data_IF_603585392670
#
_entry.id   IF_603585392670
#
_cell.length_a   1.000
_cell.length_b   1.000
_cell.length_c   1.000
_cell.angle_alpha   90.00
_cell.angle_beta   90.00
_cell.angle_gamma   90.00
#
_symmetry.space_group_name_H-M   'P 1'
#
loop_
_entity.id
_entity.type
_entity.pdbx_description
1 polymer ?
#
# COMPACT_ATOMS: atom_id res chain seq x y z
N UNK A 1 12.73 -16.67 -30.97
CA UNK A 1 11.38 -16.67 -29.86
C UNK A 1 12.06 -16.92 -28.46
N UNK A 2 11.84 -15.68 -27.43
CA UNK A 2 12.04 -16.07 -26.31
C UNK A 2 11.52 -17.49 -25.32
N UNK A 3 12.05 -18.17 -24.58
CA UNK A 3 11.78 -19.49 -23.81
C UNK A 3 11.63 -19.00 -22.98
N UNK A 4 10.31 -18.72 -22.24
CA UNK A 4 10.21 -18.69 -20.66
C UNK A 4 10.08 -19.48 -19.68
N UNK A 5 10.52 -20.06 -18.79
CA UNK A 5 10.33 -21.55 -17.95
C UNK A 5 9.36 -21.01 -16.86
N UNK A 6 8.38 -22.47 -16.87
CA UNK A 6 7.37 -21.97 -15.94
C UNK A 6 7.97 -21.65 -14.26
N UNK A 7 9.18 -21.85 -13.62
CA UNK A 7 9.97 -22.09 -12.95
C UNK A 7 10.49 -20.67 -12.88
N UNK A 8 10.63 -20.06 -13.77
CA UNK A 8 11.01 -18.55 -13.84
C UNK A 8 10.55 -17.74 -12.82
N UNK A 9 9.14 -17.55 -13.92
CA UNK A 9 7.84 -16.91 -13.37
C UNK A 9 7.31 -17.49 -12.23
N UNK A 10 7.32 -18.44 -11.41
CA UNK A 10 7.47 -18.75 -10.34
C UNK A 10 7.98 -18.31 -9.25
N UNK A 11 9.35 -18.66 -9.25
CA UNK A 11 10.57 -17.99 -8.46
C UNK A 11 10.70 -16.89 -8.24
N UNK A 12 10.39 -15.51 -9.41
CA UNK A 12 10.43 -14.11 -9.57
C UNK A 12 9.30 -13.47 -9.27
N UNK A 13 8.21 -14.26 -8.96
CA UNK A 13 6.79 -13.54 -8.75
C UNK A 13 7.17 -14.12 -6.72
N UNK A 14 7.80 -15.04 -6.50
CA UNK A 14 8.00 -15.44 -5.44
C UNK A 14 9.09 -14.02 -4.44
N UNK A 15 10.45 -13.81 -5.63
CA UNK A 15 11.13 -13.16 -4.81
C UNK A 15 11.32 -11.96 -4.74
N UNK A 16 10.50 -11.48 -5.68
CA UNK A 16 9.69 -10.09 -5.70
C UNK A 16 8.84 -9.64 -4.89
N UNK A 17 8.07 -10.36 -3.69
CA UNK A 17 7.22 -10.56 -3.10
C UNK A 17 8.20 -10.21 -1.66
N UNK A 18 8.83 -11.51 -1.81
CA UNK A 18 9.88 -10.95 -0.44
C UNK A 18 10.42 -9.98 -0.66
N UNK A 19 10.86 -9.64 -1.75
CA UNK A 19 12.18 -8.06 -1.47
C UNK A 19 11.03 -7.37 -1.33
N UNK A 20 10.07 -6.81 -1.67
CA UNK A 20 9.04 -5.85 -1.29
C UNK A 20 8.23 -5.94 -0.40
N UNK A 21 8.31 -6.84 0.85
CA UNK A 21 8.05 -7.34 2.08
C UNK A 21 9.05 -6.22 2.85
N UNK A 22 10.41 -6.32 2.79
CA UNK A 22 10.88 -5.54 3.49
C UNK A 22 11.38 -3.97 2.76
N UNK A 23 11.97 -3.91 1.45
CA UNK A 23 12.36 -2.47 1.18
C UNK A 23 11.42 -1.62 0.75
N UNK A 24 11.33 -0.73 1.04
CA UNK A 24 10.80 0.37 0.84
C UNK A 24 11.74 0.81 -0.72
N UNK A 25 10.99 1.10 -1.73
CA UNK A 25 11.47 1.76 -3.14
C UNK A 25 12.49 3.07 -2.57
N UNK A 26 13.23 3.57 -3.63
CA UNK A 26 14.33 4.60 -3.27
C UNK A 26 13.69 6.15 -3.00
N UNK A 27 12.68 6.43 -4.42
CA UNK A 27 12.21 7.46 -4.66
C UNK A 27 10.86 7.81 -3.14
N UNK A 28 10.39 6.82 -2.73
CA UNK A 28 9.56 6.88 -1.36
C UNK A 28 10.24 7.14 -0.16
N UNK A 29 11.75 5.95 -0.27
CA UNK A 29 12.59 7.25 0.77
C UNK A 29 13.11 8.40 0.73
N UNK A 30 13.36 9.31 0.20
CA UNK A 30 13.50 10.44 -0.34
C UNK A 30 12.43 11.42 -0.29
N UNK A 31 11.51 10.82 -1.03
CA UNK A 31 10.26 11.98 -0.48
C UNK A 31 10.01 11.57 0.81
N UNK A 32 9.43 10.81 1.66
CA UNK A 32 9.02 10.93 3.15
C UNK A 32 10.43 11.54 3.91
N UNK A 33 11.41 11.73 3.31
CA UNK A 33 12.62 12.14 4.37
C UNK A 33 12.55 13.55 3.73
N UNK A 34 12.44 13.94 2.57
CA UNK A 34 12.42 15.00 2.50
C UNK A 34 10.55 16.04 3.18
N UNK A 35 10.32 15.19 3.28
CA UNK A 35 8.30 15.89 3.97
C UNK A 35 9.11 15.60 5.48
N UNK A 36 9.77 14.60 6.30
CA UNK A 36 10.39 14.78 7.34
C UNK A 36 11.30 16.36 7.85
N UNK A 37 11.87 16.55 7.08
CA UNK A 37 13.04 17.92 6.86
C UNK A 37 11.57 18.74 7.03
N UNK A 38 10.55 18.66 6.47
CA UNK A 38 10.09 20.60 6.19
C UNK A 38 9.14 20.33 7.46
N UNK A 39 8.55 18.96 7.78
CA UNK A 39 7.23 19.16 9.24
C UNK A 39 7.68 19.84 10.42
N UNK A 40 6.71 20.33 10.53
CA UNK A 40 6.95 21.27 11.79
C UNK A 40 5.71 21.16 12.46
N UNK A 41 4.87 20.10 12.19
CA UNK A 41 3.83 19.49 13.09
C UNK A 41 4.59 18.65 14.09
N UNK A 42 5.08 18.36 16.08
CA UNK A 42 5.66 17.57 16.70
C UNK A 42 5.52 16.11 16.29
N UNK A 43 4.38 15.66 16.10
CA UNK A 43 3.29 14.54 15.84
C UNK A 43 3.34 13.70 14.56
N UNK A 44 3.29 14.65 13.62
CA UNK A 44 3.27 14.28 12.12
C UNK A 44 4.84 13.34 12.13
N UNK A 45 5.76 14.77 12.45
CA UNK A 45 7.00 14.67 12.11
C UNK A 45 7.89 13.32 13.08
N UNK A 46 7.32 13.17 14.50
CA UNK A 46 7.81 11.93 14.91
C UNK A 46 6.89 10.55 14.15
N UNK A 47 5.52 10.41 13.49
CA UNK A 47 5.06 9.61 12.89
C UNK A 47 5.86 9.35 11.38
N UNK A 48 6.56 9.95 10.78
CA UNK A 48 7.59 10.02 9.47
C UNK A 48 9.00 9.44 10.24
N UNK A 49 9.36 9.91 11.36
CA UNK A 49 10.55 9.51 11.79
C UNK A 49 10.71 7.94 12.13
N UNK A 50 9.10 7.40 12.84
CA UNK A 50 8.41 6.17 13.06
C UNK A 50 8.59 5.52 11.41
N UNK A 51 8.30 5.68 10.78
CA UNK A 51 7.89 4.88 9.66
C UNK A 51 9.25 4.92 8.58
N UNK A 52 10.50 6.10 8.76
CA UNK A 52 11.87 6.05 8.28
C UNK A 52 12.59 4.72 9.05
N UNK A 53 12.71 4.73 10.37
CA UNK A 53 13.45 4.01 11.54
C UNK A 53 12.57 2.60 11.26
N UNK A 54 11.47 2.43 10.95
CA UNK A 54 10.79 1.21 10.99
C UNK A 54 12.00 0.32 9.20
N UNK A 55 11.22 1.21 8.31
CA UNK A 55 11.69 1.01 7.05
C UNK A 55 13.33 0.56 6.87
N UNK A 56 14.33 1.40 7.90
CA UNK A 56 15.66 0.62 7.98
C UNK A 56 15.93 -0.73 8.74
N UNK A 57 15.14 -0.35 9.91
CA UNK A 57 15.37 -1.99 10.61
C UNK A 57 15.01 -3.33 9.88
N UNK A 58 13.28 -2.87 8.93
CA UNK A 58 12.76 -3.83 8.00
C UNK A 58 14.23 -4.34 7.09
N UNK A 59 15.10 -3.63 6.37
CA UNK A 59 15.80 -4.00 5.37
C UNK A 59 17.11 -4.78 6.06
N UNK A 60 17.39 -4.24 7.26
CA UNK A 60 18.66 -4.76 8.38
C UNK A 60 18.06 -6.21 8.66
N UNK A 61 16.89 -6.01 9.18
CA UNK A 61 16.30 -7.19 9.72
C UNK A 61 15.41 -8.32 8.82
N UNK A 62 15.59 -8.16 7.79
CA UNK A 62 14.63 -9.02 6.84
C UNK A 62 13.57 -9.15 7.37
N UNK A 63 12.83 -8.20 7.65
CA UNK A 63 11.24 -8.38 8.72
C UNK A 63 10.51 -7.35 7.54
N UNK A 64 9.05 -8.05 7.16
CA UNK A 64 8.05 -7.26 7.01
C UNK A 64 7.65 -5.60 7.42
N UNK A 65 7.89 -4.86 6.67
CA UNK A 65 7.63 -3.31 6.79
C UNK A 65 6.33 -3.42 7.65
N UNK A 66 5.26 -3.71 7.24
CA UNK A 66 3.79 -3.85 7.91
C UNK A 66 3.45 -5.12 8.28
N UNK A 67 2.66 -5.51 9.83
CA UNK A 67 2.15 -6.32 9.64
C UNK A 67 1.26 -7.00 9.42
N UNK A 68 0.15 -6.07 8.46
CA UNK A 68 0.04 -6.59 7.09
C UNK A 68 0.48 -6.57 5.65
N UNK A 69 1.02 -7.77 5.65
CA UNK A 69 1.44 -8.14 3.97
C UNK A 69 0.90 -8.09 2.87
N UNK A 70 -0.43 -7.47 2.94
CA UNK A 70 -1.19 -7.10 1.50
C UNK A 70 -1.90 -8.37 0.74
N UNK A 71 -2.75 -8.16 0.54
CA UNK A 71 -3.41 -8.47 -1.19
C UNK A 71 -2.52 -8.45 -1.80
N UNK A 72 -1.70 -9.49 -2.89
CA UNK A 72 -1.41 -10.06 -4.24
C UNK A 72 -2.11 -9.07 -5.33
N UNK A 73 -1.55 -8.26 -6.25
CA UNK A 73 -1.89 -7.49 -6.50
C UNK A 73 -0.85 -8.05 -7.97
N UNK A 74 -1.19 -8.18 -9.61
CA UNK A 74 -0.56 -8.68 -10.19
C UNK A 74 -0.73 -7.96 -11.77
N UNK A 75 -0.19 -7.16 -12.33
CA UNK A 75 -0.87 -6.88 -13.80
C UNK A 75 0.63 -7.75 -14.83
N UNK A 76 0.15 -8.36 -15.75
CA UNK A 76 1.27 -9.56 -16.59
C UNK A 76 0.91 -8.90 -17.38
N UNK A 77 1.94 -8.79 -18.28
CA UNK A 77 2.21 -8.47 -19.91
C UNK A 77 2.53 -9.21 -20.52
N UNK A 78 2.02 -10.14 -21.24
CA UNK A 78 2.48 -11.14 -22.05
C UNK A 78 2.97 -11.17 -23.78
N UNK A 79 4.40 -10.83 -23.92
CA UNK A 79 4.51 -10.57 -25.77
C UNK A 79 3.78 -11.67 -26.38
N UNK A 80 3.41 -11.69 -27.50
CA UNK A 80 2.65 -12.87 -28.47
C UNK A 80 4.17 -13.13 -28.99
N UNK A 81 5.23 -12.78 -29.02
CA UNK A 81 6.13 -14.19 -29.62
C UNK A 81 7.16 -14.59 -28.18
N UNK A 82 6.17 -14.80 -27.33
CA UNK A 82 6.61 -15.26 -25.87
C UNK A 82 6.05 -17.07 -26.09
N UNK A 83 7.61 -18.29 -25.45
CA UNK A 83 6.47 -19.37 -25.68
C UNK A 83 7.37 -19.86 -24.23
N UNK A 84 6.21 -20.54 -23.68
CA UNK A 84 6.34 -21.46 -22.62
C UNK A 84 6.79 -22.79 -22.77
N UNK A 85 7.86 -23.19 -22.34
CA UNK A 85 8.43 -24.30 -22.96
C UNK A 85 8.51 -25.54 -22.01
N UNK A 86 8.04 -25.31 -20.54
CA UNK A 86 8.03 -26.14 -19.92
C UNK A 86 6.46 -26.07 -19.22
N UNK A 87 5.58 -25.06 -19.77
CA UNK A 87 4.42 -24.93 -18.64
C UNK A 87 3.34 -25.48 -18.93
N UNK A 88 3.13 -26.23 -17.59
CA UNK A 88 1.85 -26.99 -17.19
C UNK A 88 0.65 -26.19 -16.23
N UNK A 89 0.73 -25.02 -15.72
CA UNK A 89 -0.23 -24.13 -15.34
C UNK A 89 0.17 -23.06 -16.33
N UNK A 90 -1.38 -21.88 -16.17
CA UNK A 90 -1.45 -21.06 -16.49
C UNK A 90 -0.62 -20.03 -15.80
N UNK A 91 -0.75 -18.50 -16.68
CA UNK A 91 -0.27 -17.58 -16.23
C UNK A 91 -0.44 -17.22 -14.23
N UNK A 92 -1.76 -17.28 -14.57
CA UNK A 92 -2.21 -17.61 -13.33
C UNK A 92 -2.28 -18.26 -11.93
N UNK A 93 -2.21 -19.38 -11.96
CA UNK A 93 -1.41 -20.48 -11.35
C UNK A 93 0.02 -20.44 -10.73
N UNK A 94 0.92 -20.01 -12.01
CA UNK A 94 2.24 -19.60 -11.80
C UNK A 94 2.35 -18.72 -10.71
N UNK A 95 1.47 -17.36 -11.07
CA UNK A 95 1.64 -16.23 -10.24
C UNK A 95 0.98 -16.69 -8.88
N UNK A 96 0.25 -17.33 -8.74
CA UNK A 96 -0.49 -18.26 -7.32
C UNK A 96 0.35 -19.19 -6.74
N UNK A 97 1.29 -19.71 -7.49
CA UNK A 97 2.25 -20.92 -7.09
C UNK A 97 3.44 -19.80 -6.30
N UNK A 98 4.03 -18.54 -7.34
CA UNK A 98 4.88 -17.82 -6.96
C UNK A 98 4.53 -17.37 -5.80
N UNK A 99 3.20 -16.59 -5.00
CA UNK A 99 2.58 -15.87 -4.46
C UNK A 99 2.45 -17.15 -3.00
N UNK A 100 1.88 -18.20 -2.99
CA UNK A 100 1.85 -19.64 -2.23
C UNK A 100 3.90 -19.50 -1.53
N UNK A 101 4.42 -19.55 -2.21
CA UNK A 101 5.95 -19.69 -1.69
C UNK A 101 6.55 -18.71 -1.45
N UNK A 102 6.28 -17.35 -1.67
CA UNK A 102 6.99 -16.17 -0.64
C UNK A 102 6.22 -16.45 0.47
N UNK A 103 4.52 -16.29 0.63
CA UNK A 103 4.12 -15.88 2.06
C UNK A 103 4.26 -17.40 2.63
N UNK A 104 4.99 -18.51 2.24
CA UNK A 104 4.80 -19.55 3.24
C UNK A 104 6.32 -20.37 3.65
N UNK A 105 7.23 -19.27 2.82
CA UNK A 105 8.71 -19.20 2.75
C UNK A 105 8.96 -19.03 4.65
N UNK A 106 9.84 -20.48 5.02
CA UNK A 106 10.39 -20.68 6.22
C UNK A 106 10.96 -19.57 7.09
N UNK A 107 12.15 -19.10 6.31
CA UNK A 107 12.88 -17.79 6.84
C UNK A 107 12.25 -16.34 7.10
N UNK A 108 11.01 -16.20 6.18
CA UNK A 108 10.22 -15.21 6.44
C UNK A 108 8.98 -15.28 5.80
N UNK A 109 7.78 -16.01 7.01
CA UNK A 109 6.37 -16.18 7.21
C UNK A 109 5.76 -14.88 6.69
N UNK A 110 5.16 -14.20 5.53
CA UNK A 110 4.26 -13.62 5.86
C UNK A 110 2.81 -13.47 6.07
N UNK A 111 2.42 -12.93 6.53
CA UNK A 111 0.87 -12.98 6.91
C UNK A 111 -0.25 -13.26 6.21
N UNK A 112 -0.60 -14.62 5.59
CA UNK A 112 -1.97 -15.19 5.13
C UNK A 112 -3.12 -14.06 5.59
N UNK A 113 -3.83 -13.58 4.61
CA UNK A 113 -4.80 -12.08 5.28
C UNK A 113 -5.88 -12.26 4.07
N UNK A 114 -5.79 -13.73 3.07
CA UNK A 114 -7.21 -13.74 2.16
C UNK A 114 -7.89 -14.59 2.88
N UNK A 115 -9.42 -14.49 3.13
CA UNK A 115 -10.32 -15.67 3.06
C UNK A 115 -11.28 -15.86 1.77
N UNK A 116 -11.32 -17.52 1.78
CA UNK A 116 -12.33 -17.60 1.17
C UNK A 116 -13.73 -17.52 1.64
N UNK A 117 -15.03 -17.75 0.33
CA UNK A 117 -16.34 -17.35 0.95
C UNK A 117 -16.60 -15.83 1.84
N UNK A 118 -16.37 -14.77 1.17
CA UNK A 118 -16.15 -13.78 1.72
C UNK A 118 -17.70 -13.33 2.24
N UNK A 119 -18.56 -13.65 1.41
CA UNK A 119 -20.31 -13.46 2.28
C UNK A 119 -21.04 -14.38 3.43
N UNK A 120 -19.99 -15.55 3.23
CA UNK A 120 -19.95 -16.37 4.36
C UNK A 120 -19.15 -16.68 5.68
N UNK A 121 -18.60 -18.20 5.48
CA UNK A 121 -17.64 -18.61 6.51
C UNK A 121 -16.64 -17.90 6.95
N UNK A 122 -15.60 -17.13 5.71
CA UNK A 122 -14.51 -16.16 5.58
C UNK A 122 -13.61 -17.02 5.89
N UNK A 123 -13.26 -18.30 5.67
CA UNK A 123 -12.31 -19.06 5.85
C UNK A 123 -11.00 -18.75 5.62
N UNK A 124 -9.71 -18.38 6.67
CA UNK A 124 -8.14 -18.11 6.31
C UNK A 124 -8.01 -19.15 5.15
N UNK A 125 -7.35 -18.50 3.92
CA UNK A 125 -6.68 -19.18 2.97
C UNK A 125 -5.12 -20.18 3.48
N UNK A 126 -4.44 -19.51 4.51
CA UNK A 126 -3.20 -20.14 4.91
C UNK A 126 -2.31 -19.64 4.43
N UNK A 127 -2.49 -19.29 2.65
CA UNK A 127 -0.94 -19.14 1.63
C UNK A 127 -1.28 -18.02 1.22
N UNK A 128 -2.40 -17.11 1.39
CA UNK A 128 -2.37 -15.69 0.61
C UNK A 128 -2.92 -15.75 -0.41
N UNK A 129 -3.40 -16.94 -1.14
CA UNK A 129 -3.86 -17.33 -2.29
C UNK A 129 -5.44 -16.55 -2.09
N UNK A 130 -6.42 -16.92 -3.47
CA UNK A 130 -5.56 -16.25 -4.56
C UNK A 130 -5.35 -14.90 -4.86
N UNK A 131 -4.09 -14.19 -5.39
CA UNK A 131 -4.14 -12.82 -6.06
C UNK A 131 -4.81 -12.89 -7.02
N UNK A 132 -5.18 -11.11 -7.45
CA UNK A 132 -5.17 -10.29 -8.30
C UNK A 132 -5.12 -10.50 -9.45
N UNK A 133 -4.91 -11.44 -10.55
CA UNK A 133 -4.00 -11.18 -11.69
C UNK A 133 -4.63 -10.55 -12.83
N UNK A 134 -4.35 -9.50 -12.98
CA UNK A 134 -4.83 -9.28 -14.41
C UNK A 134 -3.65 -9.28 -15.84
N UNK A 135 -4.55 -10.16 -16.77
CA UNK A 135 -3.53 -10.41 -17.47
C UNK A 135 -3.78 -9.84 -19.20
N UNK A 136 -3.26 -9.48 -19.98
CA UNK A 136 -2.92 -8.89 -21.28
C UNK A 136 -1.90 -9.46 -22.61
N UNK A 137 -2.40 -9.82 -23.94
CA UNK A 137 -1.13 -9.81 -24.42
C UNK A 137 -0.77 -8.60 -25.60
N UNK A 138 0.27 -8.10 -25.31
CA UNK A 138 1.09 -7.30 -26.57
C UNK A 138 1.75 -7.98 -27.32
N UNK A 139 2.24 -6.99 -27.96
CA UNK A 139 3.63 -7.28 -29.13
C UNK A 139 4.99 -7.15 -28.23
N UNK A 140 5.65 -7.87 -29.19
CA UNK A 140 6.95 -8.55 -28.45
C UNK A 140 7.05 -9.81 -27.77
N UNK A 141 8.74 -9.98 -27.07
CA UNK A 141 8.78 -11.48 -26.97
C UNK A 141 9.41 -11.48 -25.14
N UNK A 142 9.00 -10.72 -24.57
CA UNK A 142 9.13 -10.63 -23.27
C UNK A 142 7.62 -10.79 -22.56
N UNK A 143 7.88 -11.19 -21.25
CA UNK A 143 6.54 -11.25 -19.95
C UNK A 143 6.80 -10.03 -19.06
N UNK A 144 6.33 -8.92 -18.63
CA UNK A 144 6.04 -7.98 -18.10
C UNK A 144 5.42 -8.12 -16.80
N UNK A 145 6.07 -7.78 -15.70
CA UNK A 145 5.15 -8.09 -14.45
C UNK A 145 5.42 -7.06 -13.88
N UNK A 146 4.78 -6.01 -13.53
CA UNK A 146 4.12 -5.21 -12.33
C UNK A 146 3.47 -5.75 -11.30
N UNK A 147 4.03 -5.51 -9.92
CA UNK A 147 3.35 -6.49 -8.81
C UNK A 147 3.01 -5.71 -7.62
N UNK A 148 1.86 -5.62 -6.94
CA UNK A 148 2.02 -4.83 -5.33
C UNK A 148 1.57 -6.26 -4.52
N UNK A 149 1.92 -5.43 -3.37
CA UNK A 149 1.67 -6.34 -2.08
C UNK A 149 0.36 -4.83 -1.16
N UNK A 150 -0.33 -4.95 -1.61
CA UNK A 150 -1.30 -4.37 -1.56
C UNK A 150 -2.05 -4.19 0.38
N UNK A 151 -2.01 -2.99 1.42
CA UNK A 151 -2.59 -3.64 2.53
C UNK A 151 -3.90 -3.29 1.88
N UNK A 152 -4.98 -4.17 3.41
CA UNK A 152 -6.48 -3.94 3.19
C UNK A 152 -6.53 -2.50 3.94
N UNK A 153 -6.32 -2.17 4.52
CA UNK A 153 -6.34 -0.63 5.20
C UNK A 153 -6.72 0.92 4.11
N UNK A 154 -5.35 -0.12 3.09
CA UNK A 154 -5.76 1.23 2.09
C UNK A 154 -6.45 1.00 0.69
N UNK A 155 -7.14 -0.70 0.77
CA UNK A 155 -7.87 -0.79 -0.04
C UNK A 155 -9.56 -0.77 -0.02
N UNK A 156 -9.52 -0.72 1.29
CA UNK A 156 -10.85 -0.28 2.21
C UNK A 156 -11.08 1.59 1.49
N UNK A 157 -10.20 2.39 1.65
CA UNK A 157 -10.65 3.44 0.92
C UNK A 157 -10.02 3.58 -0.25
N UNK A 158 -11.01 2.77 -0.81
CA UNK A 158 -11.04 3.09 -2.74
C UNK A 158 -12.37 3.30 -2.53
N UNK A 159 -12.02 4.73 -3.58
CA UNK A 159 -14.01 6.00 -3.80
C UNK A 159 -13.50 5.47 -5.59
N UNK A 160 -15.33 5.69 -5.61
CA UNK A 160 -15.38 5.78 -7.32
C UNK A 160 -16.79 6.20 -7.48
N UNK A 161 -16.92 6.79 -8.38
CA UNK A 161 -18.12 7.66 -8.98
C UNK A 161 -17.97 7.83 -10.50
N UNK A 162 -19.52 7.96 -10.78
CA UNK A 162 -19.50 8.22 -12.16
C UNK A 162 -19.84 9.86 -12.06
N UNK A 163 -18.89 11.10 -12.30
CA UNK A 163 -19.20 12.27 -12.48
C UNK A 163 -19.65 12.56 -13.72
N UNK A 164 -20.91 13.77 -13.83
CA UNK A 164 -20.89 14.58 -14.98
C UNK A 164 -19.86 15.05 -15.72
N UNK A 165 -19.80 15.13 -17.00
CA UNK A 165 -18.83 15.51 -17.84
C UNK A 165 -17.99 17.28 -18.08
N UNK A 166 -19.02 17.59 -16.86
CA UNK A 166 -19.04 18.96 -16.16
C UNK A 166 -18.15 18.91 -14.99
N UNK A 167 -17.95 18.22 -13.74
CA UNK A 167 -18.12 18.46 -12.47
C UNK A 167 -16.42 18.12 -12.34
N UNK A 168 -16.43 19.06 -11.23
CA UNK A 168 -14.59 19.12 -10.86
C UNK A 168 -13.94 17.98 -10.60
N UNK A 169 -13.29 17.56 -10.64
CA UNK A 169 -12.56 16.61 -10.24
C UNK A 169 -11.77 16.90 -8.99
N UNK A 170 -11.43 17.89 -8.60
CA UNK A 170 -10.48 18.42 -7.54
C UNK A 170 -11.16 18.43 -6.46
N UNK A 171 -12.41 18.92 -6.95
CA UNK A 171 -13.50 19.51 -5.56
C UNK A 171 -14.00 17.83 -5.24
N UNK A 172 -14.34 17.20 -5.86
CA UNK A 172 -14.72 15.50 -5.64
C UNK A 172 -13.77 15.09 -4.83
N UNK A 173 -11.93 15.24 -5.42
CA UNK A 173 -10.97 14.39 -4.42
C UNK A 173 -11.12 15.17 -3.25
N UNK A 174 -11.12 16.40 -3.21
CA UNK A 174 -10.94 17.21 -1.75
C UNK A 174 -12.42 16.08 -1.15
N UNK A 175 -13.46 16.66 -1.36
CA UNK A 175 -14.79 15.78 -0.20
C UNK A 175 -14.81 14.67 -0.05
N UNK A 176 -13.59 13.74 -0.88
CA UNK A 176 -13.59 11.80 -0.49
C UNK A 176 -12.61 11.83 0.44
N UNK A 177 -10.94 12.74 -0.16
CA UNK A 177 -10.36 12.83 1.37
C UNK A 177 -10.47 12.52 3.15
N UNK A 178 -11.41 13.76 3.48
CA UNK A 178 -11.67 13.66 4.90
C UNK A 178 -12.11 12.46 5.58
N UNK A 179 -13.41 11.87 4.60
CA UNK A 179 -13.71 10.22 5.47
C UNK A 179 -13.29 9.32 5.39
N UNK A 180 -11.69 9.24 4.33
CA UNK A 180 -10.92 8.04 4.19
C UNK A 180 -9.88 8.30 5.86
N UNK A 181 -9.83 9.87 6.39
CA UNK A 181 -9.21 9.75 7.85
C UNK A 181 -7.72 8.92 8.14
N UNK A 182 -7.33 8.58 8.97
CA UNK A 182 -5.55 7.77 9.07
C UNK A 182 -6.00 6.11 8.91
N UNK A 183 -6.92 6.07 8.17
CA UNK A 183 -7.09 4.37 7.91
C UNK A 183 -6.23 3.62 6.98
N UNK A 184 -5.71 4.70 6.29
CA UNK A 184 -4.97 4.40 5.10
C UNK A 184 -3.41 4.59 5.53
N UNK A 185 -2.97 5.10 6.32
CA UNK A 185 -2.11 5.32 7.17
C UNK A 185 -1.27 6.20 5.75
N UNK A 186 -1.26 7.34 6.39
CA UNK A 186 -0.56 9.03 5.53
C UNK A 186 0.99 8.87 6.53
N UNK A 187 1.75 9.80 5.61
CA UNK A 187 2.05 9.67 3.60
C UNK A 187 2.10 9.04 3.22
N UNK A 188 1.68 8.85 2.03
CA UNK A 188 1.75 8.19 0.95
C UNK A 188 1.02 8.41 -0.48
N UNK A 189 0.49 7.63 -1.13
CA UNK A 189 0.52 8.34 -2.66
C UNK A 189 -1.19 8.10 -2.85
N UNK A 190 -1.87 9.16 -3.61
CA UNK A 190 -2.92 8.83 -4.14
C UNK A 190 -2.83 8.59 -5.73
N UNK A 191 -3.64 7.56 -6.15
CA UNK A 191 -3.55 6.65 -7.62
C UNK A 191 -5.04 7.28 -8.17
N UNK A 192 -4.98 8.16 -9.35
CA UNK A 192 -6.05 8.29 -9.64
C UNK A 192 -6.87 7.71 -10.95
N UNK A 193 -7.58 6.75 -11.39
CA UNK A 193 -8.38 6.52 -12.96
C UNK A 193 -9.26 7.69 -13.42
N UNK A 194 -9.28 8.08 -14.62
CA UNK A 194 -10.25 8.86 -15.18
C UNK A 194 -9.95 8.20 -16.60
N UNK A 195 -12.09 8.18 -16.62
CA UNK A 195 -12.67 7.81 -17.97
C UNK A 195 -12.50 6.45 -18.28
N UNK A 196 -12.29 5.78 -19.52
CA UNK A 196 -13.10 4.48 -19.35
C UNK A 196 -14.31 4.29 -19.31
N UNK A 197 -14.68 2.69 -18.75
CA UNK A 197 -15.97 2.52 -17.85
C UNK A 197 -15.03 2.67 -16.29
N UNK A 198 -16.47 1.83 -15.80
CA UNK A 198 -16.47 2.02 -13.89
C UNK A 198 -15.52 0.82 -13.51
N UNK A 199 -15.18 -0.34 -14.39
CA UNK A 199 -13.92 -0.82 -13.55
C UNK A 199 -12.73 -0.77 -14.52
N UNK A 200 -12.66 0.31 -15.87
CA UNK A 200 -11.45 0.66 -16.22
C UNK A 200 -10.67 1.93 -15.18
N UNK A 201 -11.43 2.85 -14.99
CA UNK A 201 -11.64 3.78 -13.76
C UNK A 201 -10.44 3.20 -12.93
N UNK A 202 -10.90 2.11 -12.06
CA UNK A 202 -10.70 1.48 -11.16
C UNK A 202 -9.18 0.24 -10.90
N UNK A 203 -8.87 0.21 -12.24
CA UNK A 203 -7.84 -0.28 -12.96
C UNK A 203 -7.09 1.08 -12.79
N UNK A 204 -7.12 1.34 -14.06
CA UNK A 204 -6.20 3.09 -13.40
C UNK A 204 -5.96 3.33 -12.60
N UNK A 205 -6.64 3.46 -11.84
CA UNK A 205 -6.32 4.18 -10.43
C UNK A 205 -5.29 3.23 -9.55
N UNK A 206 -5.66 1.81 -10.00
CA UNK A 206 -3.92 1.03 -9.07
C UNK A 206 -3.49 0.63 -10.31
N UNK A 207 -2.93 0.77 -11.12
CA UNK A 207 -1.89 1.22 -12.17
C UNK A 207 -1.00 2.48 -12.31
N UNK A 208 -1.57 3.25 -11.63
CA UNK A 208 -1.16 4.48 -11.19
C UNK A 208 -0.20 4.74 -10.01
N UNK A 209 -0.75 3.34 -9.10
CA UNK A 209 -0.12 3.50 -8.00
C UNK A 209 1.24 2.66 -8.14
N UNK A 210 1.79 2.25 -9.26
CA UNK A 210 2.98 1.77 -9.25
C UNK A 210 4.04 2.63 -9.71
N UNK A 211 3.47 3.83 -10.35
CA UNK A 211 4.54 4.62 -10.82
C UNK A 211 5.61 5.22 -9.43
N UNK A 212 7.06 5.95 -10.22
CA UNK A 212 7.80 5.98 -9.16
C UNK A 212 7.30 7.15 -8.57
N UNK A 213 7.76 7.94 -7.22
CA UNK A 213 7.54 9.29 -6.80
C UNK A 213 8.29 10.36 -7.46
N UNK A 214 7.80 11.22 -8.12
CA UNK A 214 8.70 12.35 -8.67
C UNK A 214 8.08 13.80 -8.70
N UNK A 215 6.99 13.69 -7.93
CA UNK A 215 6.11 15.20 -7.58
C UNK A 215 7.21 16.61 -7.44
N UNK A 216 8.19 16.38 -6.75
CA UNK A 216 9.10 17.14 -6.44
C UNK A 216 10.28 17.44 -8.00
N UNK A 217 10.48 16.66 -8.57
CA UNK A 217 11.06 16.71 -9.96
C UNK A 217 9.71 17.78 -11.11
N UNK A 218 8.81 16.85 -10.61
CA UNK A 218 7.63 17.34 -11.83
C UNK A 218 7.39 18.95 -11.62
N UNK A 219 6.91 19.62 -10.12
CA UNK A 219 7.01 21.06 -9.92
C UNK A 219 8.63 21.78 -10.09
N UNK A 220 9.73 21.17 -9.88
CA UNK A 220 10.71 21.66 -10.63
C UNK A 220 10.54 21.97 -11.72
N UNK A 221 10.13 21.00 -12.79
CA UNK A 221 10.47 21.21 -14.33
C UNK A 221 8.91 22.34 -14.88
N UNK A 222 7.97 22.11 -14.11
CA UNK A 222 6.51 22.93 -14.47
C UNK A 222 6.04 21.66 -15.36
N UNK A 223 4.81 21.75 -14.93
CA UNK A 223 3.45 20.94 -15.88
C UNK A 223 3.19 21.11 -17.95
N UNK A 224 3.23 19.99 -18.43
CA UNK A 224 3.89 19.99 -19.42
C UNK A 224 2.35 19.66 -20.55
N UNK A 225 1.16 18.72 -19.50
CA UNK A 225 0.31 18.68 -20.00
C UNK A 225 -1.09 19.33 -18.99
N UNK A 226 -2.24 18.66 -19.48
CA UNK A 226 -3.73 18.84 -18.06
C UNK A 226 -3.53 18.03 -16.62
N UNK A 227 -2.79 16.44 -17.09
CA UNK A 227 -2.85 15.73 -16.13
C UNK A 227 -1.92 16.08 -15.25
N UNK A 228 -0.11 16.66 -15.53
CA UNK A 228 0.34 16.99 -14.57
C UNK A 228 -0.07 18.27 -14.14
N UNK A 229 -0.81 19.33 -14.47
CA UNK A 229 -1.30 20.12 -13.71
C UNK A 229 -1.99 19.60 -12.69
N UNK A 230 -3.09 18.78 -12.95
CA UNK A 230 -3.67 18.07 -12.17
C UNK A 230 -3.67 17.54 -11.16
N UNK A 231 -2.17 16.69 -10.92
CA UNK A 231 -1.43 15.81 -10.32
C UNK A 231 -0.98 16.96 -9.18
N UNK A 232 -0.31 18.35 -9.48
CA UNK A 232 0.42 19.67 -8.66
C UNK A 232 -0.68 20.12 -8.06
N UNK A 233 -1.54 20.41 -8.62
CA UNK A 233 -2.88 20.72 -8.32
C UNK A 233 -3.59 20.06 -6.88
N UNK A 234 -3.85 18.68 -7.42
CA UNK A 234 -3.96 17.94 -6.51
C UNK A 234 -3.54 17.48 -4.96
N UNK A 235 -2.04 17.81 -5.10
CA UNK A 235 -1.07 17.23 -4.38
C UNK A 235 -0.87 18.37 -3.42
N UNK A 236 -1.04 19.91 -3.69
CA UNK A 236 -1.07 20.75 -3.25
C UNK A 236 -2.05 20.91 -2.38
N UNK A 237 -3.73 21.05 -2.64
CA UNK A 237 -4.81 20.95 -1.98
C UNK A 237 -4.63 19.77 -1.20
N UNK A 238 -4.45 18.67 -1.13
CA UNK A 238 -4.52 17.90 -0.76
C UNK A 238 -3.68 17.76 1.05
N UNK A 239 -2.73 18.45 0.43
CA UNK A 239 -1.83 19.26 1.51
C UNK A 239 -2.40 20.31 2.68
N UNK A 240 -2.95 20.80 1.84
CA UNK A 240 -3.28 22.28 2.54
C UNK A 240 -4.56 21.81 3.21
N UNK A 241 -5.18 20.63 3.01
CA UNK A 241 -6.23 20.61 4.55
C UNK A 241 -5.72 20.11 5.29
N UNK A 242 -4.40 19.78 5.90
CA UNK A 242 -3.71 19.58 7.13
C UNK A 242 -4.03 17.99 8.12
N UNK A 243 -4.77 16.94 6.77
CA UNK A 243 -4.59 15.85 7.53
C UNK A 243 -3.32 15.55 8.12
N UNK A 244 -2.32 15.65 7.53
CA UNK A 244 -1.39 15.11 7.64
C UNK A 244 -0.50 13.67 8.03
N UNK A 245 0.35 13.24 8.52
CA UNK A 245 0.87 11.68 8.85
C UNK A 245 0.04 11.55 9.59
N UNK A 246 -0.29 10.00 9.82
CA UNK A 246 -1.28 9.53 10.59
C UNK A 246 -2.55 9.89 10.77
N UNK A 247 -3.20 11.16 10.37
CA UNK A 247 -3.96 11.72 10.19
C UNK A 247 -3.95 12.85 11.39
N UNK A 248 -2.49 12.84 12.19
CA UNK A 248 -2.17 13.93 13.19
C UNK A 248 -2.08 14.98 12.97
N UNK A 249 -2.61 15.50 12.26
CA UNK A 249 -2.04 17.33 11.61
C UNK A 249 -0.78 17.32 10.95
N UNK A 250 -0.10 17.96 9.95
CA UNK A 250 0.89 18.91 9.68
C UNK A 250 0.65 18.82 8.39
N UNK A 251 1.89 19.14 7.64
CA UNK A 251 2.07 19.44 6.13
C UNK A 251 1.98 18.33 5.11
N UNK A 252 1.97 17.08 5.42
CA UNK A 252 1.89 15.91 4.45
C UNK A 252 1.70 15.01 4.76
N UNK A 253 0.13 14.97 4.20
CA UNK A 253 -1.14 14.16 3.94
C UNK A 253 -0.74 13.17 3.11
N UNK A 254 0.07 13.62 1.38
CA UNK A 254 0.70 12.57 0.43
C UNK A 254 2.10 13.11 -0.26
N UNK A 255 2.69 11.91 -0.74
CA UNK A 255 4.03 12.56 -1.29
C UNK A 255 3.45 12.44 -2.52
N UNK A 256 2.84 11.88 -3.44
CA UNK A 256 2.44 12.52 -4.85
C UNK A 256 1.04 12.02 -5.05
N UNK A 257 0.32 12.31 -6.72
CA UNK A 257 -0.83 12.11 -6.66
C UNK A 257 -0.62 11.67 -8.06
N UNK A 258 -0.65 10.55 -8.41
CA UNK A 258 -0.60 9.70 -9.69
C UNK A 258 -2.24 9.23 -10.14
N UNK A 259 -1.88 10.29 -11.52
CA UNK A 259 -3.66 9.66 -12.54
C UNK A 259 -3.00 9.00 -13.41
N UNK A 260 -4.10 8.24 -14.43
CA UNK A 260 -3.93 7.84 -15.59
C UNK A 260 -5.08 7.78 -16.38
N UNK A 261 -5.43 8.26 -17.44
CA UNK A 261 -6.47 8.43 -17.82
C UNK A 261 -6.71 7.31 -19.33
N UNK A 262 -8.21 7.56 -19.54
CA UNK A 262 -8.86 6.43 -21.17
C UNK A 262 -9.37 7.40 -21.67
N UNK A 263 -10.07 7.53 -22.98
CA UNK A 263 -11.31 7.82 -23.11
C UNK A 263 -12.25 7.39 -23.41
N UNK A 264 -13.66 7.98 -22.44
CA UNK A 264 -14.60 7.60 -22.20
C UNK A 264 -15.56 8.16 -22.94
N UNK A 265 -16.87 7.60 -22.86
CA UNK A 265 -18.13 8.07 -23.51
C UNK A 265 -18.32 9.56 -23.43
N UNK A 266 -19.06 10.39 -24.15
CA UNK A 266 -19.44 11.97 -23.91
C UNK A 266 -20.15 12.03 -22.99
N UNK A 267 -21.27 11.33 -22.64
CA UNK A 267 -22.00 11.42 -21.19
C UNK A 267 -21.80 10.84 -20.04
N UNK A 268 -20.57 10.53 -19.98
CA UNK A 268 -19.87 10.03 -18.55
C UNK A 268 -18.34 10.52 -18.19
N UNK A 269 -18.11 10.54 -17.09
CA UNK A 269 -16.62 10.69 -16.55
C UNK A 269 -16.19 9.44 -15.51
N UNK A 270 -16.13 8.44 -15.73
CA UNK A 270 -15.67 7.40 -14.59
C UNK A 270 -14.58 8.10 -13.68
N UNK A 271 -14.35 8.19 -12.22
CA UNK A 271 -13.18 8.48 -11.65
C UNK A 271 -13.23 7.51 -10.69
N UNK A 272 -11.95 7.34 -10.60
CA UNK A 272 -11.67 6.47 -9.56
C UNK A 272 -10.29 6.74 -8.49
N UNK A 273 -10.29 7.13 -6.90
CA UNK A 273 -9.42 7.39 -6.19
C UNK A 273 -9.27 5.93 -5.80
N UNK A 274 -7.64 5.74 -5.04
CA UNK A 274 -6.96 4.71 -4.41
C UNK A 274 -5.97 5.10 -3.98
N UNK A 275 -5.56 4.67 -2.57
CA UNK A 275 -4.92 5.50 -1.49
C UNK A 275 -3.58 4.64 -2.12
N UNK A 276 -2.18 4.73 -1.75
CA UNK A 276 -1.36 3.62 -1.22
C UNK A 276 -0.86 4.57 0.28
N UNK A 277 -0.54 3.32 0.67
CA UNK A 277 -0.41 3.48 2.58
C UNK A 277 1.05 4.07 2.60
N UNK A 278 1.30 4.34 3.86
CA UNK A 278 3.39 4.27 3.91
C UNK A 278 4.07 2.78 3.79
N UNK A 279 3.16 1.53 3.74
CA UNK A 279 3.75 0.56 3.58
C UNK A 279 3.84 0.52 1.69
N UNK A 280 4.56 1.09 1.22
CA UNK A 280 4.23 1.29 -0.39
C UNK A 280 5.23 0.28 -0.97
N UNK A 281 4.43 -1.37 -1.67
CA UNK A 281 5.02 -2.17 -2.03
C UNK A 281 5.21 -2.89 -3.62
N UNK A 282 5.71 -1.65 -4.12
CA UNK A 282 5.51 -2.35 -5.86
C UNK A 282 6.77 -2.77 -6.27
N UNK A 283 6.72 -3.33 -7.06
CA UNK A 283 8.10 -3.89 -7.91
C UNK A 283 7.65 -4.28 -9.22
N UNK A 284 8.76 -3.99 -10.52
CA UNK A 284 8.48 -4.21 -12.10
C UNK A 284 9.76 -4.53 -12.40
N UNK A 285 9.11 -6.24 -13.02
CA UNK A 285 10.59 -6.77 -13.56
C UNK A 285 9.69 -7.40 -14.88
N UNK A 286 10.85 -8.02 -15.94
CA UNK A 286 10.88 -8.68 -17.14
C UNK A 286 11.56 -9.86 -17.02
N UNK A 287 10.89 -10.95 -17.64
CA UNK A 287 10.98 -12.37 -17.96
C UNK A 287 11.57 -11.95 -19.61
N UNK A 288 12.67 -12.41 -19.62
CA UNK A 288 13.67 -12.18 -21.54
C UNK A 288 14.24 -13.79 -21.62
N UNK A 289 13.75 -14.99 -20.80
CA UNK A 289 14.42 -16.41 -20.93
C UNK A 289 15.71 -16.23 -20.35
N UNK A 290 16.24 -15.47 -20.08
CA UNK A 290 17.14 -15.11 -19.07
C UNK A 290 17.58 -16.28 -18.13
N UNK A 291 16.23 -16.83 -17.10
CA UNK A 291 15.85 -17.13 -15.85
C UNK A 291 15.03 -15.82 -15.30
N UNK A 292 15.58 -16.44 -13.59
CA UNK A 292 14.67 -15.74 -12.69
C UNK A 292 15.24 -14.37 -12.78
N UNK A 293 14.15 -13.76 -12.19
CA UNK A 293 14.52 -11.76 -12.28
C UNK A 293 15.08 -11.62 -11.02
N UNK A 294 15.92 -10.91 -11.42
CA UNK A 294 16.98 -10.37 -10.32
C UNK A 294 16.36 -8.81 -9.96
N UNK A 295 16.55 -8.53 -8.31
CA UNK A 295 16.47 -7.23 -7.86
C UNK A 295 17.53 -6.53 -6.62
N UNK A 296 17.91 -5.73 -7.27
CA UNK A 296 18.78 -4.63 -5.89
C UNK A 296 18.42 -4.24 -5.20
N UNK A 297 18.50 -4.48 -3.60
CA UNK A 297 18.19 -3.96 -2.60
C UNK A 297 18.52 -2.52 -2.50
N UNK A 298 17.76 -1.17 -2.01
CA UNK A 298 18.23 -0.13 -2.14
C UNK A 298 19.22 -0.03 -0.89
N UNK A 299 20.99 0.65 -0.73
CA UNK A 299 21.92 0.78 -0.40
C UNK A 299 21.44 1.26 0.89
N UNK A 300 22.17 0.91 2.16
CA UNK A 300 21.65 1.68 3.15
C UNK A 300 22.20 3.05 3.56
N UNK A 301 23.17 3.91 2.76
CA UNK A 301 23.07 4.96 2.59
C UNK A 301 22.04 5.71 1.74
N UNK A 302 21.08 4.83 1.29
CA UNK A 302 19.60 5.60 0.94
C UNK A 302 18.73 6.05 1.84
N UNK A 303 18.63 5.56 2.72
CA UNK A 303 18.14 5.84 4.34
C UNK A 303 18.65 6.67 4.98
N UNK A 304 17.63 7.87 5.68
CA UNK A 304 17.78 9.23 5.76
C UNK A 304 18.17 8.55 7.02
N UNK A 305 19.12 9.85 7.10
CA UNK A 305 19.82 9.07 8.74
C UNK A 305 19.21 9.93 9.90
N UNK A 306 17.89 9.10 10.43
CA UNK A 306 17.02 9.85 11.41
C UNK A 306 16.91 8.83 12.45
N UNK A 307 17.17 9.28 13.85
CA UNK A 307 17.25 8.07 14.69
C UNK A 307 15.83 8.94 15.48
N UNK A 308 14.88 8.16 15.84
CA UNK A 308 13.74 8.40 16.24
C UNK A 308 14.28 7.59 17.84
N UNK A 309 13.72 8.37 18.64
CA UNK A 309 13.75 8.32 20.36
C UNK A 309 12.05 8.40 20.81
N UNK A 310 12.04 7.94 22.08
CA UNK A 310 10.73 8.09 22.64
C UNK A 310 10.96 9.89 22.93
N UNK A 311 9.41 10.64 23.11
CA UNK A 311 9.75 11.68 23.37
C UNK A 311 9.64 11.46 25.15
N UNK A 312 11.10 13.05 25.44
CA UNK A 312 11.30 12.67 26.70
C UNK A 312 10.21 13.13 27.48
N UNK A 313 9.26 13.68 27.28
CA UNK A 313 7.92 13.97 28.26
C UNK A 313 6.89 13.38 27.82
N UNK A 314 7.31 11.95 27.48
CA UNK A 314 6.08 10.82 27.20
C UNK A 314 5.77 10.26 28.63
N UNK A 315 4.02 10.24 28.67
CA UNK A 315 3.77 9.56 29.83
C UNK A 315 4.44 7.88 30.20
N UNK A 316 5.31 7.51 31.22
CA UNK A 316 5.13 6.51 31.26
C UNK A 316 3.73 5.62 31.76
N UNK A 317 3.25 4.80 31.30
CA UNK A 317 2.52 3.64 31.93
C UNK A 317 2.34 2.32 31.48
N UNK A 318 2.56 1.72 33.10
CA UNK A 318 2.77 0.79 33.16
C UNK A 318 0.63 -0.33 33.26
N UNK A 319 0.56 -1.16 31.96
CA UNK A 319 -0.67 -1.73 32.21
C UNK A 319 -1.57 -2.96 32.72
N UNK A 320 -0.13 -3.13 33.43
CA UNK A 320 -0.63 -4.05 34.79
C UNK A 320 -1.08 -3.43 35.95
N UNK A 321 -0.44 -2.34 36.23
CA UNK A 321 -1.32 -1.24 37.09
C UNK A 321 -2.46 0.21 37.49
N UNK A 322 -2.19 0.41 35.59
CA UNK A 322 -2.99 1.98 35.29
C UNK A 322 -4.38 1.46 35.97
N UNK A 323 -5.10 2.12 36.65
CA UNK A 323 -6.28 2.46 36.73
C UNK A 323 -7.15 3.55 36.20
N UNK A 324 -8.53 3.32 36.17
CA UNK A 324 -9.32 4.55 35.80
C UNK A 324 -9.11 5.77 36.30
N UNK A 325 -8.79 6.30 37.75
CA UNK A 325 -8.47 7.90 37.96
C UNK A 325 -7.52 8.49 37.05
N UNK A 326 -6.14 7.17 36.99
CA UNK A 326 -4.85 7.39 36.33
C UNK A 326 -5.63 8.18 34.89
N UNK A 327 -6.14 7.18 34.28
CA UNK A 327 -7.22 7.12 32.66
C UNK A 327 -7.74 8.08 32.71
N UNK A 328 -8.28 8.95 33.69
CA UNK A 328 -9.34 9.86 33.94
C UNK A 328 -8.73 11.42 33.66
N UNK A 329 -7.45 11.72 33.92
CA UNK A 329 -6.34 12.87 33.47
C UNK A 329 -5.82 12.97 32.33
N UNK A 330 -5.70 11.95 31.24
CA UNK A 330 -5.27 12.44 30.18
C UNK A 330 -5.76 13.20 29.42
N UNK A 331 -4.78 13.63 28.81
CA UNK A 331 -5.50 14.48 27.30
C UNK A 331 -5.52 14.30 26.27
N UNK A 332 -6.45 14.56 25.15
CA UNK A 332 -6.25 14.15 23.62
C UNK A 332 -4.89 14.69 23.53
N UNK A 333 -3.80 13.90 22.46
CA UNK A 333 -2.75 14.30 22.19
C UNK A 333 -1.50 13.81 23.12
N UNK A 334 -2.02 14.15 24.35
CA UNK A 334 -0.57 13.04 25.12
C UNK A 334 0.09 11.94 24.36
N UNK A 335 1.26 11.67 24.91
CA UNK A 335 1.86 10.66 23.90
C UNK A 335 2.35 9.78 25.41
N UNK A 336 2.21 8.68 25.13
CA UNK A 336 1.77 7.34 26.30
C UNK A 336 3.26 6.53 25.73
N UNK A 337 3.74 6.06 26.72
CA UNK A 337 4.83 4.70 26.29
C UNK A 337 3.82 3.48 27.63
N UNK A 338 3.46 2.65 27.02
CA UNK A 338 2.98 1.60 27.45
C UNK A 338 3.66 0.70 27.68
N UNK A 339 4.11 -0.09 28.87
CA UNK A 339 4.53 -1.74 29.12
C UNK A 339 3.62 -2.61 29.90
N UNK A 340 3.90 -3.70 30.03
CA UNK A 340 2.72 -5.01 30.64
C UNK A 340 1.98 -5.92 29.68
N UNK A 341 0.96 -6.28 30.16
CA UNK A 341 -0.02 -6.76 29.43
C UNK A 341 -0.92 -5.96 28.60
N UNK A 342 -1.01 -6.46 26.79
CA UNK A 342 -2.11 -5.62 26.30
C UNK A 342 -2.81 -7.39 25.47
N UNK A 343 -3.76 -6.92 25.45
CA UNK A 343 -4.98 -8.41 24.92
C UNK A 343 -5.39 -7.62 23.59
N UNK A 344 -4.96 -8.51 22.57
CA UNK A 344 -5.27 -8.21 21.19
C UNK A 344 -6.71 -8.60 20.66
N UNK A 345 -7.30 -7.89 19.93
CA UNK A 345 -8.56 -8.46 19.04
C UNK A 345 -8.95 -7.84 18.05
N UNK A 346 -9.40 -8.26 17.20
CA UNK A 346 -9.72 -7.70 15.93
C UNK A 346 -11.07 -7.81 15.59
N UNK A 347 -11.76 -7.98 14.38
CA UNK A 347 -12.89 -8.29 13.85
C UNK A 347 -13.78 -9.18 13.95
N UNK A 348 -12.30 -10.49 13.84
CA UNK A 348 -13.10 -11.65 13.94
C UNK A 348 -13.41 -12.06 15.42
N UNK A 349 -12.35 -11.34 16.30
CA UNK A 349 -12.33 -11.63 17.45
C UNK A 349 -13.90 -11.30 18.23
N UNK A 350 -13.73 -9.48 17.99
CA UNK A 350 -14.91 -8.80 18.08
C UNK A 350 -16.02 -9.34 18.17
N UNK A 351 -16.58 -10.18 16.47
CA UNK A 351 -17.95 -10.38 16.23
C UNK A 351 -18.03 -11.60 17.04
N UNK A 352 -17.11 -12.56 17.76
CA UNK A 352 -16.87 -13.46 18.68
C UNK A 352 -17.89 -12.95 20.12
N UNK A 353 -16.86 -11.86 20.20
CA UNK A 353 -17.73 -11.30 21.61
C UNK A 353 -18.95 -10.96 21.57
N UNK A 354 -18.86 -10.44 20.42
CA UNK A 354 -20.60 -9.79 20.62
C UNK A 354 -21.42 -11.09 20.31
N UNK A 355 -21.45 -11.80 19.55
CA UNK A 355 -22.31 -13.28 19.34
C UNK A 355 -22.19 -14.36 20.81
N UNK A 356 -21.18 -13.99 21.58
CA UNK A 356 -21.30 -14.46 23.33
C UNK A 356 -22.38 -13.56 23.84
N UNK A 357 -22.15 -12.42 23.73
CA UNK A 357 -23.29 -11.31 24.69
C UNK A 357 -24.84 -11.90 24.05
N UNK A 358 -24.79 -11.64 22.95
CA UNK A 358 -26.39 -12.23 22.03
C UNK A 358 -26.50 -13.22 22.65
N UNK A 359 -26.02 -14.46 22.88
CA UNK A 359 -26.21 -15.32 23.83
C UNK A 359 -26.78 -15.84 25.45
N UNK A 360 -26.24 -14.46 25.62
CA UNK A 360 -26.40 -14.31 27.06
C UNK A 360 -25.05 -15.26 28.02
N UNK A 361 -23.57 -15.61 26.93
CA UNK A 361 -23.02 -15.96 27.49
C UNK A 361 -21.64 -15.42 28.47
N UNK A 362 -20.67 -15.86 28.83
CA UNK A 362 -19.99 -15.23 29.81
C UNK A 362 -18.68 -14.21 28.56
N UNK A 363 -18.24 -13.38 28.92
CA UNK A 363 -16.92 -13.04 28.28
C UNK A 363 -15.96 -13.64 28.49
N UNK A 364 -14.59 -14.05 28.22
CA UNK A 364 -13.67 -15.07 28.01
C UNK A 364 -12.62 -13.61 28.28
N UNK A 365 -12.72 -12.78 29.47
CA UNK A 365 -11.99 -11.88 29.52
C UNK A 365 -11.26 -12.01 31.36
#
# INVERSE_FOLDING_TARGET
MTAIRQQDLIDSVADALQFISYYHPRDYLQALAAAYRMEESPAAKDAMAQILTNSRMCALGKRPICQDTGIVVAFVRVGMAVRWVDATMSVTEMVNAGVRKAYLLPDNVLRASIVADPAGKRKNTGDNTPAVVHFELVPGDRVGIDIAAKGGGSENKSHFAMLNPSDDIVEWVLHELPGMGAGWCPPGMLGIGIGGTAEKAMLLAKQALMQPIDMSALKARGAQNRIEELRIELCDKVNALGIGAQGLGGLTTVLDVKILDYPTHAASKPIALIPNCAATRHIHFELNGSGVAQFTPPQLEDYPDVHWQPAADARRVNLDTVTRADIAQWQPGETLLLSGKLLTGRDAAHKRLVDLLAKGEPLPV
#
